data_IF_625687147360
#
_entry.id   IF_625687147360
#
_cell.length_a   1.000
_cell.length_b   1.000
_cell.length_c   1.000
_cell.angle_alpha   90.00
_cell.angle_beta   90.00
_cell.angle_gamma   90.00
#
_symmetry.space_group_name_H-M   'P 1'
#
loop_
_entity.id
_entity.type
_entity.pdbx_description
1 polymer ?
#
# COMPACT_ATOMS: atom_id res chain seq x y z
N UNK A 1 -18.41 59.97 11.01
CA UNK A 1 -19.45 58.88 10.78
C UNK A 1 -19.04 58.47 10.09
N UNK A 2 -18.08 57.19 10.18
CA UNK A 2 -18.76 55.61 10.30
C UNK A 2 -19.09 55.29 8.88
N UNK A 3 -19.02 53.93 8.28
CA UNK A 3 -18.59 52.74 8.38
C UNK A 3 -17.50 51.96 6.91
N UNK A 4 -16.72 51.40 7.44
CA UNK A 4 -16.35 50.49 7.76
C UNK A 4 -17.07 49.21 7.10
N UNK A 5 -16.50 49.12 5.74
CA UNK A 5 -17.24 47.76 4.50
C UNK A 5 -15.42 46.93 4.81
N UNK A 6 -15.57 45.99 6.26
CA UNK A 6 -15.00 44.84 6.21
C UNK A 6 -15.44 43.95 5.16
N UNK A 7 -14.89 43.41 3.95
CA UNK A 7 -15.40 42.47 3.46
C UNK A 7 -14.93 41.04 3.46
N UNK A 8 -16.14 40.36 4.25
CA UNK A 8 -16.48 39.08 4.41
C UNK A 8 -15.93 38.40 3.76
N UNK A 9 -14.56 37.64 4.06
CA UNK A 9 -14.25 36.54 3.07
C UNK A 9 -14.42 35.64 3.28
N UNK A 10 -15.96 35.06 2.49
CA UNK A 10 -16.59 34.38 2.85
C UNK A 10 -15.90 32.86 1.98
N UNK A 11 -15.42 32.17 2.71
CA UNK A 11 -14.54 30.85 2.84
C UNK A 11 -15.84 29.95 2.30
N UNK A 12 -16.13 29.92 1.05
CA UNK A 12 -16.43 29.12 0.28
C UNK A 12 -15.24 27.82 0.25
N UNK A 13 -15.50 27.15 0.93
CA UNK A 13 -15.21 25.81 1.16
C UNK A 13 -15.81 24.82 0.63
N UNK A 14 -16.00 24.90 -1.09
CA UNK A 14 -16.32 23.64 -1.89
C UNK A 14 -15.85 22.97 -1.20
N UNK A 15 -16.94 21.49 -0.60
CA UNK A 15 -16.01 20.25 -0.69
C UNK A 15 -15.40 19.23 -1.67
N UNK A 16 -14.63 19.69 -1.39
CA UNK A 16 -13.43 19.02 -1.98
C UNK A 16 -13.51 17.61 -1.93
N UNK A 17 -14.57 16.95 -3.40
CA UNK A 17 -14.84 15.47 -2.89
C UNK A 17 -13.35 14.76 -2.94
N UNK A 18 -13.18 14.11 -1.49
CA UNK A 18 -12.11 13.84 -1.01
C UNK A 18 -11.56 12.37 -2.10
N UNK A 19 -10.41 12.81 -2.90
CA UNK A 19 -10.12 12.13 -3.79
C UNK A 19 -8.72 11.11 -3.12
N UNK A 20 -9.01 10.13 -2.72
CA UNK A 20 -7.93 8.91 -1.62
C UNK A 20 -6.72 8.50 -3.00
N UNK A 21 -5.81 8.10 -2.73
CA UNK A 21 -5.18 7.27 -3.49
C UNK A 21 -5.39 6.15 -4.32
N UNK A 22 -6.47 5.35 -3.43
CA UNK A 22 -7.38 4.61 -3.86
C UNK A 22 -8.73 4.61 -4.61
N UNK A 23 -9.34 5.98 -4.49
CA UNK A 23 -10.24 6.07 -5.01
C UNK A 23 -10.58 7.52 -5.57
N UNK A 24 -11.21 7.45 -7.02
CA UNK A 24 -11.38 9.05 -7.79
C UNK A 24 -12.62 9.18 -8.00
N UNK A 25 -13.60 10.38 -8.40
CA UNK A 25 -14.23 10.62 -7.76
C UNK A 25 -15.79 9.76 -8.54
N UNK A 26 -15.32 8.17 -8.75
CA UNK A 26 -16.55 7.79 -9.14
C UNK A 26 -16.61 6.14 -9.16
N UNK A 27 -14.92 5.84 -8.27
CA UNK A 27 -15.01 4.12 -8.35
C UNK A 27 -13.66 4.12 -7.87
N UNK A 28 -12.82 2.91 -7.65
CA UNK A 28 -11.46 2.77 -7.23
C UNK A 28 -10.76 3.14 -8.30
N UNK A 29 -9.65 3.69 -7.63
CA UNK A 29 -7.82 3.23 -8.93
C UNK A 29 -7.64 2.16 -8.90
N UNK A 30 -6.51 1.87 -9.62
CA UNK A 30 -6.08 0.62 -10.00
C UNK A 30 -5.50 0.83 -8.54
N UNK A 31 -4.78 1.33 -7.99
CA UNK A 31 -4.18 0.98 -6.29
C UNK A 31 -5.43 0.49 -5.07
N UNK A 32 -6.58 1.31 -5.50
CA UNK A 32 -7.78 0.33 -4.57
C UNK A 32 -8.06 -0.84 -5.48
N UNK A 33 -7.84 -1.66 -6.40
CA UNK A 33 -8.04 -2.68 -6.73
C UNK A 33 -6.52 -3.38 -6.09
N UNK A 34 -5.89 -2.95 -6.20
CA UNK A 34 -4.66 -3.78 -5.51
C UNK A 34 -4.87 -3.93 -4.09
N UNK A 35 -5.51 -2.67 -3.55
CA UNK A 35 -5.89 -2.74 -2.07
C UNK A 35 -6.68 -3.76 -1.72
N UNK A 36 -7.68 -4.30 -2.44
CA UNK A 36 -8.95 -5.35 -2.35
C UNK A 36 -7.93 -6.64 -2.52
N UNK A 37 -7.30 -6.60 -3.16
CA UNK A 37 -6.31 -7.81 -3.58
C UNK A 37 -5.87 -8.17 -2.39
N UNK A 38 -5.09 -7.53 -1.88
CA UNK A 38 -3.96 -7.57 -0.84
C UNK A 38 -4.72 -7.89 0.84
N UNK A 39 -6.35 -7.73 0.54
CA UNK A 39 -7.36 -7.59 1.72
C UNK A 39 -8.44 -9.02 1.32
N UNK A 40 -8.21 -9.65 0.11
CA UNK A 40 -9.55 -10.47 0.05
C UNK A 40 -9.21 -11.41 0.77
N UNK A 41 -7.68 -12.21 0.99
CA UNK A 41 -7.21 -13.17 1.99
C UNK A 41 -8.08 -12.73 3.89
N UNK A 42 -8.23 -11.62 3.60
CA UNK A 42 -8.34 -11.07 4.95
C UNK A 42 -10.31 -11.00 5.08
N UNK A 43 -10.99 -10.49 4.03
CA UNK A 43 -12.45 -10.74 3.97
C UNK A 43 -12.57 -12.45 3.78
N UNK A 44 -12.14 -13.20 3.58
CA UNK A 44 -12.30 -14.72 3.17
C UNK A 44 -12.15 -15.40 4.95
N UNK A 45 -11.16 -14.69 5.40
CA UNK A 45 -11.16 -15.06 6.91
C UNK A 45 -12.26 -15.00 7.78
N UNK A 46 -12.51 -13.63 8.11
CA UNK A 46 -13.28 -13.02 8.91
C UNK A 46 -14.65 -12.48 8.48
N UNK A 47 -15.17 -12.59 6.69
CA UNK A 47 -15.93 -12.35 6.78
C UNK A 47 -17.00 -11.11 7.00
N UNK A 48 -18.44 -10.70 7.07
CA UNK A 48 -18.72 -9.38 7.37
C UNK A 48 -18.03 -8.73 8.15
N UNK A 49 -16.93 -9.33 9.05
CA UNK A 49 -16.78 -8.70 10.56
C UNK A 49 -15.35 -7.47 9.40
N UNK A 50 -15.30 -8.10 8.55
CA UNK A 50 -14.36 -7.00 7.72
C UNK A 50 -14.92 -5.66 7.10
N UNK A 51 -16.07 -5.44 7.42
CA UNK A 51 -16.47 -4.01 7.21
C UNK A 51 -16.29 -3.00 8.52
N UNK A 52 -16.64 -3.65 10.00
CA UNK A 52 -16.16 -2.99 11.00
C UNK A 52 -14.91 -2.80 10.83
N UNK A 53 -14.08 -3.99 10.63
CA UNK A 53 -12.62 -3.80 10.95
C UNK A 53 -12.09 -2.37 9.68
N UNK A 54 -12.31 -2.65 9.28
CA UNK A 54 -12.31 -1.08 8.36
C UNK A 54 -13.03 0.04 8.34
N UNK A 55 -13.78 0.04 9.41
CA UNK A 55 -14.84 1.27 10.23
C UNK A 55 -15.72 1.16 8.78
N UNK A 56 -16.23 0.45 8.01
CA UNK A 56 -17.21 1.00 7.11
C UNK A 56 -16.75 1.77 6.12
N UNK A 57 -15.54 1.47 5.37
CA UNK A 57 -14.86 2.49 4.64
C UNK A 57 -15.63 2.38 3.29
N UNK A 58 -15.68 3.48 2.41
CA UNK A 58 -16.28 2.95 0.99
C UNK A 58 -15.51 2.15 0.47
N UNK A 59 -14.21 2.42 0.68
CA UNK A 59 -12.86 1.53 -0.10
C UNK A 59 -13.12 0.15 -0.24
N UNK A 60 -13.47 -0.77 1.32
CA UNK A 60 -13.95 -1.68 1.85
C UNK A 60 -15.50 -2.18 1.58
N UNK A 61 -16.14 -1.41 1.64
CA UNK A 61 -17.57 -1.74 1.22
C UNK A 61 -17.61 -2.07 -0.62
N UNK A 62 -17.07 -1.14 -1.57
CA UNK A 62 -16.71 -1.44 -2.91
C UNK A 62 -15.81 -2.61 -2.93
N UNK A 63 -14.75 -3.05 -2.20
CA UNK A 63 -14.11 -4.40 -2.23
C UNK A 63 -14.85 -5.56 -1.79
N UNK A 64 -15.51 -5.43 -0.50
CA UNK A 64 -16.88 -6.41 -0.23
C UNK A 64 -17.69 -6.74 -1.86
N UNK A 65 -18.01 -5.87 -2.59
CA UNK A 65 -19.05 -6.14 -3.63
C UNK A 65 -18.17 -6.64 -4.72
N UNK A 66 -17.12 -5.88 -5.03
CA UNK A 66 -16.17 -6.80 -6.15
C UNK A 66 -16.19 -8.34 -5.53
N UNK A 67 -15.52 -8.98 -4.20
CA UNK A 67 -15.43 -10.01 -3.77
C UNK A 67 -16.55 -11.51 -4.20
N UNK A 68 -18.10 -10.66 -3.89
CA UNK A 68 -19.00 -11.82 -4.02
C UNK A 68 -19.46 -11.39 -5.89
N UNK A 69 -18.67 -10.49 -6.83
CA UNK A 69 -19.14 -10.94 -8.31
C UNK A 69 -18.23 -11.58 -8.91
N UNK A 70 -19.01 -12.21 -9.56
CA UNK A 70 -18.14 -12.98 -10.71
C UNK A 70 -16.80 -12.71 -11.21
N UNK A 71 -17.04 -11.12 -11.70
CA UNK A 71 -15.69 -10.36 -12.08
C UNK A 71 -14.29 -10.59 -11.33
N UNK A 72 -14.66 -11.29 -10.08
CA UNK A 72 -13.23 -11.34 -9.24
C UNK A 72 -12.13 -12.26 -9.61
N UNK A 73 -13.05 -13.39 -10.05
CA UNK A 73 -12.01 -14.73 -10.23
C UNK A 73 -12.15 -14.20 -11.81
N UNK A 74 -11.93 -13.46 -12.92
CA UNK A 74 -11.52 -13.10 -13.76
C UNK A 74 -10.21 -13.23 -13.86
N UNK A 75 -9.41 -13.47 -14.52
CA UNK A 75 -7.97 -13.73 -14.97
C UNK A 75 -7.25 -13.11 -16.66
N UNK A 76 -8.01 -12.36 -16.90
CA UNK A 76 -7.95 -11.77 -18.53
C UNK A 76 -7.18 -10.49 -18.35
N UNK A 77 -6.37 -9.92 -19.50
CA UNK A 77 -5.17 -9.38 -19.24
C UNK A 77 -6.09 -7.54 -18.91
N UNK A 78 -7.34 -7.60 -19.33
CA UNK A 78 -7.90 -6.43 -19.28
C UNK A 78 -8.88 -6.70 -17.72
N UNK A 79 -8.48 -7.64 -17.17
CA UNK A 79 -9.08 -7.65 -15.19
C UNK A 79 -9.27 -6.05 -14.32
N UNK A 80 -8.00 -5.91 -15.00
CA UNK A 80 -7.81 -4.44 -13.31
C UNK A 80 -9.04 -3.96 -14.20
N UNK A 81 -8.92 -3.01 -15.32
CA UNK A 81 -10.23 -2.32 -16.16
C UNK A 81 -11.47 -2.68 -15.81
N UNK A 82 -11.99 -3.96 -16.20
CA UNK A 82 -13.27 -4.62 -15.73
C UNK A 82 -13.31 -4.10 -14.11
N UNK A 83 -12.66 -4.69 -13.43
CA UNK A 83 -12.91 -4.72 -12.20
C UNK A 83 -12.96 -2.62 -11.82
N UNK A 84 -11.90 -2.11 -12.30
CA UNK A 84 -12.28 -0.43 -11.87
C UNK A 84 -13.66 -0.45 -12.42
N UNK A 85 -14.34 -0.69 -13.69
CA UNK A 85 -15.47 -0.25 -14.04
C UNK A 85 -16.23 -0.78 -13.52
N UNK A 86 -16.46 -1.90 -13.22
CA UNK A 86 -17.51 -2.58 -11.90
C UNK A 86 -17.84 -1.68 -10.46
N UNK A 87 -16.32 -1.29 -9.91
CA UNK A 87 -16.49 -0.40 -9.26
C UNK A 87 -17.35 0.73 -9.37
N UNK A 88 -17.53 1.43 -10.22
CA UNK A 88 -17.80 2.64 -10.31
C UNK A 88 -19.60 2.15 -10.26
N UNK A 89 -19.86 1.24 -11.03
CA UNK A 89 -21.22 1.05 -10.57
C UNK A 89 -21.76 0.56 -9.36
N UNK A 90 -20.43 -0.49 -8.16
CA UNK A 90 -20.67 -0.50 -6.93
C UNK A 90 -20.87 1.24 -6.30
N UNK A 91 -20.21 1.64 -6.63
CA UNK A 91 -19.62 3.04 -5.66
C UNK A 91 -21.15 3.93 -5.61
N UNK A 92 -21.83 3.96 -7.03
CA UNK A 92 -23.45 4.69 -6.97
C UNK A 92 -24.38 3.92 -5.73
N UNK A 93 -24.39 2.59 -5.95
CA UNK A 93 -25.19 2.03 -5.22
C UNK A 93 -24.95 2.45 -3.64
N UNK A 94 -23.51 1.91 -2.87
CA UNK A 94 -22.97 2.44 -1.62
C UNK A 94 -23.53 3.99 -1.07
N UNK A 95 -23.61 4.91 -2.11
CA UNK A 95 -23.45 6.25 -2.11
C UNK A 95 -25.03 6.05 -1.57
N UNK A 96 -26.06 5.88 -2.44
CA UNK A 96 -27.15 5.54 -2.08
C UNK A 96 -28.26 4.73 -0.93
N UNK A 97 -26.96 4.06 -0.30
CA UNK A 97 -27.10 3.07 0.21
C UNK A 97 -26.71 3.94 2.24
N UNK A 98 -25.73 4.42 2.48
CA UNK A 98 -24.97 5.23 3.13
C UNK A 98 -26.07 6.42 3.26
N UNK A 99 -26.44 7.17 2.02
CA UNK A 99 -27.57 8.21 2.62
C UNK A 99 -28.94 7.39 3.38
N UNK A 100 -29.66 6.38 2.69
CA UNK A 100 -30.56 5.56 3.61
C UNK A 100 -29.70 4.97 4.83
N UNK A 101 -29.01 4.80 4.84
CA UNK A 101 -28.49 4.14 6.45
C UNK A 101 -28.72 6.02 7.56
N UNK A 102 -27.86 6.52 7.11
CA UNK A 102 -27.83 7.91 7.73
C UNK A 102 -29.32 8.79 8.41
N UNK A 103 -30.31 8.11 7.70
CA UNK A 103 -31.30 8.55 7.86
C UNK A 103 -32.35 7.58 8.60
N UNK A 104 -32.02 6.27 8.67
CA UNK A 104 -32.80 5.11 9.16
C UNK A 104 -31.67 5.37 10.67
N UNK A 105 -30.52 5.83 11.04
CA UNK A 105 -29.22 5.30 12.47
C UNK A 105 -29.09 4.36 12.21
N UNK A 106 -29.37 3.06 11.33
CA UNK A 106 -28.25 1.48 11.31
C UNK A 106 -27.66 1.34 9.71
N UNK A 107 -26.68 0.74 9.98
CA UNK A 107 -25.33 0.53 9.11
C UNK A 107 -25.63 -0.83 9.06
N UNK A 108 -25.32 -1.01 8.10
CA UNK A 108 -25.30 -2.81 7.39
C UNK A 108 -24.21 -2.70 7.48
N UNK A 109 -24.02 -4.11 7.82
CA UNK A 109 -22.89 -4.59 8.05
C UNK A 109 -22.13 -5.74 7.19
N UNK A 110 -22.96 -5.65 5.99
CA UNK A 110 -22.87 -6.86 4.64
C UNK A 110 -22.71 -6.00 3.22
N UNK A 111 -22.42 -6.85 2.51
CA UNK A 111 -21.94 -6.46 0.98
C UNK A 111 -23.30 -6.56 0.09
N UNK A 112 -23.67 -5.65 -0.50
CA UNK A 112 -24.58 -5.66 -1.33
C UNK A 112 -25.02 -6.85 -2.13
N UNK A 113 -26.33 -7.63 -1.45
CA UNK A 113 -26.62 -8.77 -2.95
C UNK A 113 -27.38 -8.69 -3.75
N UNK A 114 -26.60 -8.80 -4.68
CA UNK A 114 -26.84 -8.71 -6.56
C UNK A 114 -28.24 -9.34 -6.81
N UNK A 115 -28.25 -10.44 -5.86
CA UNK A 115 -29.71 -10.92 -5.64
C UNK A 115 -30.92 -10.60 -5.79
N UNK A 116 -30.81 -9.06 -5.33
CA UNK A 116 -31.88 -8.26 -4.67
C UNK A 116 -32.12 -7.16 -5.22
N UNK A 117 -31.71 -6.69 -6.17
CA UNK A 117 -31.81 -5.86 -7.30
C UNK A 117 -33.18 -5.43 -7.50
N UNK A 118 -34.18 -5.00 -7.46
CA UNK A 118 -34.84 -4.62 -8.11
C UNK A 118 -35.11 -4.53 -9.51
N UNK A 119 -35.88 -4.94 -10.42
CA UNK A 119 -36.11 -5.21 -11.78
C UNK A 119 -36.03 -4.01 -12.78
N UNK A 120 -35.47 -2.55 -12.32
CA UNK A 120 -35.38 -1.32 -12.71
C UNK A 120 -34.52 -0.80 -13.03
N UNK A 121 -33.25 -1.45 -12.91
CA UNK A 121 -32.01 -1.13 -13.70
C UNK A 121 -31.46 -1.91 -14.32
N UNK A 122 -32.25 -3.11 -15.04
CA UNK A 122 -32.32 -3.84 -16.54
C UNK A 122 -32.62 -2.89 -17.89
N UNK A 123 -33.72 -1.74 -17.44
CA UNK A 123 -33.94 -1.07 -18.31
C UNK A 123 -32.82 0.53 -18.89
N UNK A 124 -32.15 0.75 -17.63
CA UNK A 124 -31.10 1.75 -17.99
C UNK A 124 -30.03 1.15 -18.89
N UNK A 125 -29.69 0.29 -18.48
CA UNK A 125 -28.41 -0.36 -19.28
C UNK A 125 -29.04 -0.80 -20.82
N UNK A 126 -30.55 -1.24 -21.35
CA UNK A 126 -30.91 -0.92 -22.64
C UNK A 126 -30.70 0.23 -22.96
N UNK A 127 -30.65 1.44 -22.92
CA UNK A 127 -31.01 2.79 -23.24
C UNK A 127 -29.87 3.01 -23.78
N UNK A 128 -28.57 2.72 -22.88
CA UNK A 128 -27.28 3.32 -22.80
C UNK A 128 -26.65 2.24 -23.75
N UNK A 129 -26.60 1.24 -24.27
CA UNK A 129 -26.16 0.39 -25.61
C UNK A 129 -26.74 0.99 -26.94
N UNK A 130 -27.84 1.48 -27.38
CA UNK A 130 -28.41 2.17 -28.06
C UNK A 130 -27.60 3.32 -28.70
N UNK A 131 -27.30 4.18 -27.14
CA UNK A 131 -26.12 5.61 -27.60
C UNK A 131 -25.05 5.00 -28.08
N UNK A 132 -24.35 4.02 -28.35
CA UNK A 132 -23.15 3.76 -28.42
C UNK A 132 -22.63 3.28 -29.92
N UNK A 133 -24.06 3.05 -30.47
CA UNK A 133 -23.50 2.24 -31.75
C UNK A 133 -23.26 3.49 -32.76
N UNK A 134 -23.37 5.01 -32.68
CA UNK A 134 -22.94 6.12 -33.29
C UNK A 134 -22.13 6.39 -33.33
N UNK A 135 -21.20 6.20 -32.65
CA UNK A 135 -19.49 7.26 -31.95
C UNK A 135 -18.82 5.95 -32.47
N UNK A 136 -18.73 5.19 -34.00
CA UNK A 136 -18.20 3.98 -34.79
C UNK A 136 -16.85 5.25 -35.50
N UNK A 137 -16.56 6.35 -35.48
CA UNK A 137 -15.36 6.45 -36.14
C UNK A 137 -14.33 7.44 -35.28
N UNK A 138 -13.24 6.49 -35.63
CA UNK A 138 -11.78 7.39 -35.65
C UNK A 138 -10.66 6.28 -35.19
N UNK A 139 -10.73 4.79 -35.76
CA UNK A 139 -9.46 3.71 -35.59
C UNK A 139 -8.56 5.03 -35.77
N UNK A 140 -7.26 4.95 -34.89
CA UNK A 140 -6.08 5.47 -34.78
C UNK A 140 -5.12 4.42 -34.19
N UNK A 141 -4.43 3.44 -35.12
CA UNK A 141 -3.01 2.94 -34.53
C UNK A 141 -2.16 3.69 -33.58
N UNK A 142 -2.19 3.19 -32.28
CA UNK A 142 -1.08 3.94 -31.42
C UNK A 142 -0.19 2.77 -31.43
N UNK A 143 1.28 2.33 -31.47
CA UNK A 143 2.44 1.22 -31.79
C UNK A 143 1.76 0.66 -30.31
N UNK A 144 2.58 -0.71 -30.86
CA UNK A 144 3.05 -1.51 -30.10
C UNK A 144 3.97 -1.41 -29.06
N UNK A 145 4.31 -1.02 -28.45
CA UNK A 145 5.30 -1.03 -26.95
C UNK A 145 5.22 -2.49 -26.50
N UNK A 146 5.95 -3.57 -26.52
CA UNK A 146 6.07 -4.57 -26.24
C UNK A 146 7.83 -3.97 -25.07
N UNK A 147 6.33 -3.58 -24.11
CA UNK A 147 7.23 -3.65 -22.30
C UNK A 147 7.15 -5.71 -22.11
N UNK A 148 8.37 -5.97 -21.97
CA UNK A 148 8.78 -7.04 -21.76
C UNK A 148 8.49 -7.05 -20.10
N UNK A 149 7.51 -7.56 -20.15
CA UNK A 149 6.66 -7.68 -18.16
C UNK A 149 8.67 -7.87 -17.49
N UNK A 150 9.10 -6.90 -17.12
CA UNK A 150 9.73 -7.08 -16.16
C UNK A 150 9.04 -7.05 -14.62
N UNK A 151 8.53 -8.07 -14.20
CA UNK A 151 8.04 -8.23 -12.31
C UNK A 151 8.90 -7.18 -11.70
N UNK A 152 8.59 -6.09 -11.75
CA UNK A 152 8.43 -5.09 -10.86
C UNK A 152 7.49 -5.62 -10.26
N UNK A 153 7.60 -6.64 -9.17
CA UNK A 153 6.99 -6.72 -8.02
C UNK A 153 7.15 -5.64 -7.00
N UNK A 154 6.14 -4.74 -6.54
CA UNK A 154 6.35 -3.70 -5.34
C UNK A 154 7.24 -4.34 -4.38
N UNK A 155 8.44 -4.18 -3.80
CA UNK A 155 9.45 -4.82 -3.23
C UNK A 155 8.94 -4.31 -1.40
N UNK A 156 8.74 -5.36 -0.81
CA UNK A 156 8.58 -4.87 0.40
C UNK A 156 9.65 -5.34 1.20
N UNK A 157 9.29 -5.27 2.34
CA UNK A 157 10.78 -5.17 3.72
C UNK A 157 10.60 -6.57 4.42
N UNK A 158 10.37 -7.33 3.15
CA UNK A 158 10.15 -9.32 4.02
C UNK A 158 10.79 -9.47 5.16
N UNK A 159 11.90 -9.56 5.31
CA UNK A 159 12.50 -9.77 6.67
C UNK A 159 12.03 -9.31 8.32
N UNK A 160 12.04 -7.65 7.53
CA UNK A 160 11.77 -6.86 9.03
C UNK A 160 10.08 -6.86 9.20
N UNK A 161 9.49 -7.20 8.28
CA UNK A 161 8.28 -7.56 8.15
C UNK A 161 8.04 -9.17 9.48
N UNK A 162 8.34 -10.13 8.65
CA UNK A 162 8.86 -11.41 9.63
C UNK A 162 9.49 -11.48 10.78
N UNK A 163 10.28 -10.10 11.18
CA UNK A 163 10.98 -10.04 12.56
C UNK A 163 10.19 -9.14 13.31
N UNK A 164 8.74 -8.29 12.95
CA UNK A 164 8.25 -7.53 13.91
C UNK A 164 6.73 -7.75 13.61
N UNK A 165 6.26 -8.93 12.88
CA UNK A 165 4.91 -9.47 12.64
C UNK A 165 4.23 -8.56 12.14
N UNK A 166 3.80 -7.61 11.42
CA UNK A 166 3.14 -6.31 10.92
C UNK A 166 4.31 -5.58 9.47
N UNK A 167 3.24 -5.33 8.42
CA UNK A 167 3.95 -4.75 7.80
C UNK A 167 3.41 -3.11 8.12
N UNK A 168 2.69 -3.07 9.11
CA UNK A 168 2.18 -1.70 9.64
C UNK A 168 3.12 -1.61 11.59
N UNK A 169 3.61 -2.32 11.62
CA UNK A 169 4.86 -2.06 12.49
C UNK A 169 5.79 -1.14 12.04
N UNK A 170 5.65 -0.21 13.50
CA UNK A 170 6.59 0.94 13.64
C UNK A 170 8.19 1.10 12.95
N UNK A 171 8.55 -0.06 12.91
CA UNK A 171 10.12 -0.57 12.56
C UNK A 171 10.26 -0.36 11.30
N UNK A 172 9.00 -0.99 10.58
CA UNK A 172 8.65 -1.33 9.33
C UNK A 172 8.40 -0.10 8.64
N UNK A 173 7.97 0.89 9.07
CA UNK A 173 7.07 1.85 8.66
C UNK A 173 8.33 3.15 8.02
N UNK A 174 9.23 2.84 9.73
CA UNK A 174 10.13 3.62 9.55
C UNK A 174 11.22 3.45 8.29
N UNK A 175 11.32 2.30 7.87
CA UNK A 175 12.11 1.53 6.54
C UNK A 175 11.69 1.84 5.50
N UNK A 176 9.94 2.15 5.06
CA UNK A 176 9.12 2.67 4.59
C UNK A 176 9.33 4.12 3.80
N UNK A 177 9.30 4.72 5.16
CA UNK A 177 9.63 6.44 4.91
C UNK A 177 10.97 6.74 4.79
N UNK A 178 11.70 6.32 5.19
CA UNK A 178 13.32 6.42 4.88
C UNK A 178 13.34 6.39 3.09
N UNK A 179 12.75 5.59 2.77
CA UNK A 179 13.79 5.05 1.33
C UNK A 179 12.21 5.75 0.56
N UNK A 180 11.21 5.86 0.63
CA UNK A 180 10.13 6.55 0.21
C UNK A 180 10.56 8.28 -0.08
N UNK A 181 10.73 9.32 1.21
CA UNK A 181 10.98 10.12 1.51
C UNK A 181 12.52 10.66 1.21
N UNK A 182 13.20 9.63 1.32
CA UNK A 182 14.88 10.01 1.42
C UNK A 182 15.29 9.60 0.47
N UNK A 183 15.29 8.66 0.13
CA UNK A 183 16.19 7.22 -0.76
C UNK A 183 15.89 8.05 -2.51
N UNK A 184 13.91 7.87 -2.37
CA UNK A 184 13.53 7.70 -3.92
C UNK A 184 13.38 9.23 -4.41
N UNK A 185 13.90 10.38 -3.86
CA UNK A 185 13.90 11.95 -4.50
C UNK A 185 15.42 11.63 -4.82
N UNK A 186 16.04 11.23 -4.46
CA UNK A 186 18.09 11.51 -5.22
C UNK A 186 18.09 10.77 -5.81
N UNK A 187 18.99 10.88 -7.25
CA UNK A 187 20.03 9.85 -7.99
C UNK A 187 20.71 8.78 -7.34
N UNK A 188 21.30 9.16 -6.19
CA UNK A 188 22.49 8.44 -5.36
C UNK A 188 21.39 7.22 -4.52
N UNK A 189 20.14 7.79 -4.17
CA UNK A 189 19.68 7.02 -3.10
C UNK A 189 18.45 6.12 -4.28
N UNK A 190 17.94 6.39 -5.87
CA UNK A 190 17.55 5.53 -6.30
C UNK A 190 18.50 4.65 -7.00
N UNK A 191 19.76 4.97 -7.30
CA UNK A 191 20.84 4.02 -7.84
C UNK A 191 20.92 2.96 -6.79
N UNK A 192 21.15 3.23 -5.36
CA UNK A 192 21.64 2.36 -4.16
C UNK A 192 20.54 1.66 -4.25
N UNK A 193 19.36 2.12 -4.34
CA UNK A 193 17.74 0.95 -3.76
C UNK A 193 17.88 0.04 -4.92
N UNK A 194 18.00 0.40 -6.37
CA UNK A 194 18.16 -0.46 -7.31
C UNK A 194 18.95 -2.20 -6.84
N UNK A 195 20.16 -1.91 -6.65
CA UNK A 195 21.18 -2.33 -6.84
C UNK A 195 20.83 -2.99 -5.50
N UNK A 196 20.26 -2.96 -3.91
CA UNK A 196 20.13 -3.24 -2.87
C UNK A 196 19.03 -4.25 -2.70
N UNK A 197 17.66 -3.88 -4.00
CA UNK A 197 16.65 -4.75 -3.68
C UNK A 197 16.85 -5.78 -4.59
N UNK A 198 17.45 -5.79 -5.63
CA UNK A 198 18.62 -6.80 -6.37
C UNK A 198 18.87 -8.30 -5.27
N UNK A 199 19.42 -8.00 -4.86
CA UNK A 199 20.31 -8.67 -3.98
C UNK A 199 19.39 -9.05 -2.54
N UNK A 200 19.06 -8.20 -2.05
CA UNK A 200 17.62 -8.14 -1.47
C UNK A 200 17.01 -9.41 -1.54
N UNK A 201 15.89 -9.31 -2.42
CA UNK A 201 14.72 -10.13 -2.91
C UNK A 201 15.52 -11.78 -3.60
N UNK A 202 16.66 -11.54 -3.97
CA UNK A 202 16.98 -13.04 -3.68
C UNK A 202 17.50 -13.64 -2.51
N UNK A 203 17.33 -13.13 -1.01
CA UNK A 203 17.35 -13.75 -0.26
C UNK A 203 16.45 -13.73 0.70
N UNK A 204 15.98 -12.74 0.62
CA UNK A 204 14.70 -12.53 1.87
C UNK A 204 13.70 -13.28 1.81
N UNK A 205 12.85 -13.45 0.61
CA UNK A 205 11.69 -14.64 1.37
C UNK A 205 12.28 -15.70 2.13
N UNK A 206 13.35 -16.34 1.61
CA UNK A 206 14.10 -17.40 2.16
C UNK A 206 14.40 -17.30 3.53
N UNK A 207 14.89 -16.14 4.23
CA UNK A 207 15.01 -15.82 5.57
C UNK A 207 13.66 -15.79 6.79
N UNK A 208 12.68 -14.80 5.61
CA UNK A 208 11.49 -14.54 6.11
C UNK A 208 10.75 -15.99 6.51
N UNK A 209 10.66 -16.94 5.64
CA UNK A 209 10.06 -18.20 5.97
C UNK A 209 10.89 -18.86 7.06
N UNK A 210 12.22 -19.00 7.19
CA UNK A 210 12.47 -19.29 8.32
C UNK A 210 12.33 -18.42 9.78
N UNK A 211 12.24 -17.03 9.87
CA UNK A 211 11.52 -16.96 11.24
C UNK A 211 10.33 -16.78 11.14
N UNK A 212 9.22 -17.53 10.18
CA UNK A 212 7.91 -17.98 10.59
C UNK A 212 7.88 -19.45 11.11
N UNK A 213 8.75 -20.04 10.83
CA UNK A 213 9.26 -21.35 11.05
C UNK A 213 9.69 -21.21 12.40
N UNK A 214 10.66 -20.45 13.15
CA UNK A 214 11.54 -20.59 14.20
C UNK A 214 11.33 -19.04 14.79
N UNK A 215 10.80 -19.18 16.38
CA UNK A 215 10.85 -17.88 17.22
C UNK A 215 12.10 -17.75 17.63
N UNK A 216 13.06 -18.51 17.68
CA UNK A 216 14.16 -18.48 18.55
C UNK A 216 15.13 -17.98 17.28
N UNK A 217 15.04 -18.31 16.26
CA UNK A 217 15.39 -17.69 14.73
C UNK A 217 15.11 -15.73 14.35
N UNK A 218 13.50 -15.45 14.64
CA UNK A 218 13.28 -14.67 14.67
C UNK A 218 13.82 -13.81 15.59
N UNK A 219 14.10 -14.14 16.76
CA UNK A 219 14.81 -13.24 17.78
C UNK A 219 16.15 -12.83 17.94
N UNK A 220 16.86 -13.87 17.14
CA UNK A 220 18.18 -13.78 16.54
C UNK A 220 18.52 -12.75 15.33
N UNK A 221 17.44 -12.42 14.66
CA UNK A 221 17.36 -11.44 13.35
C UNK A 221 16.87 -10.48 14.30
N UNK A 222 16.05 -10.09 15.04
CA UNK A 222 15.78 -8.84 15.84
C UNK A 222 16.91 -8.35 16.27
N UNK A 223 17.68 -9.21 17.27
CA UNK A 223 18.35 -8.54 17.21
C UNK A 223 19.50 -7.49 16.37
N UNK A 224 19.42 -9.26 15.52
CA UNK A 224 20.47 -8.50 14.16
C UNK A 224 20.01 -7.38 13.69
N UNK A 225 19.14 -7.90 13.47
CA UNK A 225 18.59 -5.88 12.52
C UNK A 225 18.00 -4.76 13.65
N UNK A 226 18.11 -4.79 14.96
CA UNK A 226 17.68 -3.66 16.00
C UNK A 226 18.45 -2.38 15.59
N UNK A 227 19.83 -2.91 15.91
CA UNK A 227 21.28 -1.49 15.77
C UNK A 227 21.16 -0.87 14.57
N UNK A 228 20.85 -2.22 13.64
CA UNK A 228 20.79 -1.21 12.13
C UNK A 228 19.80 -0.48 11.85
N UNK A 229 18.64 -0.62 12.19
CA UNK A 229 17.20 -0.36 11.91
C UNK A 229 17.61 1.45 12.95
N UNK A 230 18.10 1.53 14.17
CA UNK A 230 18.47 2.43 15.13
C UNK A 230 19.76 3.59 14.33
N UNK A 231 20.44 3.02 13.80
CA UNK A 231 20.88 3.78 12.96
C UNK A 231 20.63 4.37 11.66
N UNK A 232 19.51 3.87 10.87
CA UNK A 232 18.86 4.32 9.72
C UNK A 232 18.41 5.68 9.90
N UNK A 233 17.91 5.20 11.14
CA UNK A 233 16.94 6.65 11.64
C UNK A 233 17.83 7.80 11.32
N UNK A 234 19.18 7.96 11.50
CA UNK A 234 20.02 9.26 10.87
C UNK A 234 19.64 9.79 9.15
N UNK A 235 19.29 8.85 8.58
CA UNK A 235 18.76 9.08 7.40
C UNK A 235 17.63 9.88 7.27
N UNK A 236 16.44 9.96 7.79
CA UNK A 236 15.44 10.69 8.45
C UNK A 236 16.10 12.30 8.33
N UNK A 237 17.13 12.70 8.27
CA UNK A 237 17.56 14.57 8.52
C UNK A 237 18.12 14.20 6.90
N UNK A 238 18.34 13.79 6.10
CA UNK A 238 18.86 13.97 4.88
C UNK A 238 17.72 14.52 3.98
N UNK A 239 17.65 15.91 3.48
CA UNK A 239 16.91 16.91 2.80
C UNK A 239 18.01 17.03 1.50
N UNK A 240 19.12 16.58 1.30
CA UNK A 240 19.67 16.77 -0.23
C UNK A 240 20.81 15.54 -0.96
N UNK A 241 20.96 15.82 -1.85
CA UNK A 241 21.70 14.95 -2.65
C UNK A 241 22.55 14.73 -1.96
N UNK A 242 23.59 15.50 -1.29
CA UNK A 242 24.70 15.35 -1.16
C UNK A 242 24.78 14.64 1.02
N UNK A 243 23.63 14.89 1.17
CA UNK A 243 23.66 14.13 2.52
C UNK A 243 22.96 13.14 2.32
N UNK A 244 21.82 12.57 1.96
CA UNK A 244 21.98 11.26 1.39
C UNK A 244 23.09 10.32 1.29
N UNK A 245 23.85 10.80 0.68
CA UNK A 245 25.46 10.30 0.35
C UNK A 245 26.27 10.25 1.42
N UNK A 246 26.48 11.20 2.41
CA UNK A 246 27.04 11.58 3.47
C UNK A 246 26.45 10.27 4.76
N UNK A 247 24.84 10.65 4.98
CA UNK A 247 24.19 9.91 5.72
C UNK A 247 24.55 8.42 5.60
N UNK A 248 24.36 8.29 4.26
CA UNK A 248 24.11 6.87 3.55
C UNK A 248 25.83 6.27 4.12
N UNK A 249 26.70 6.88 3.71
CA UNK A 249 28.16 6.37 4.60
C UNK A 249 28.05 6.32 5.15
N UNK A 250 27.77 7.43 6.17
CA UNK A 250 28.11 7.24 7.28
C UNK A 250 27.77 5.72 7.89
N UNK A 251 26.26 5.91 7.61
CA UNK A 251 25.29 4.82 8.60
C UNK A 251 25.77 3.31 7.53
N UNK A 252 26.36 3.13 6.58
CA UNK A 252 26.79 1.48 6.38
C UNK A 252 28.16 1.63 7.24
N UNK A 253 28.71 2.51 7.29
CA UNK A 253 30.48 2.78 8.24
C UNK A 253 30.39 2.65 9.45
N UNK A 254 29.39 3.11 10.09
CA UNK A 254 29.08 2.63 11.77
C UNK A 254 27.95 1.26 11.98
N UNK A 255 27.75 0.71 11.05
CA UNK A 255 27.00 -0.30 11.33
C UNK A 255 28.35 -2.00 10.67
N UNK A 256 29.13 -1.54 10.12
CA UNK A 256 30.00 -2.15 9.27
C UNK A 256 31.02 -2.28 10.33
N UNK A 257 31.09 -1.33 11.06
CA UNK A 257 31.96 -1.06 12.45
C UNK A 257 31.70 -1.62 13.72
N UNK A 258 30.21 -1.81 14.19
CA UNK A 258 30.03 -2.54 14.87
C UNK A 258 29.30 -4.11 14.41
N UNK A 259 29.03 -4.01 13.55
CA UNK A 259 29.07 -5.98 13.63
C UNK A 259 29.95 -6.61 13.18
N UNK A 260 31.49 -5.73 12.88
CA UNK A 260 32.98 -6.39 12.76
C UNK A 260 33.63 -6.25 14.53
N UNK A 261 33.40 -4.61 14.72
CA UNK A 261 34.66 -5.01 16.61
C UNK A 261 33.41 -5.41 17.26
N UNK A 262 32.64 -5.38 17.50
CA UNK A 262 31.85 -5.84 18.50
C UNK A 262 32.27 -7.55 18.97
N UNK A 263 32.04 -8.09 17.65
CA UNK A 263 32.38 -9.55 17.91
C UNK A 263 33.89 -9.90 18.42
N UNK A 264 34.79 -9.31 17.67
CA UNK A 264 36.12 -9.23 17.59
C UNK A 264 36.75 -8.88 19.47
N UNK A 265 36.09 -7.42 19.58
CA UNK A 265 35.96 -6.91 20.91
C UNK A 265 35.53 -8.15 22.21
N UNK A 266 34.84 -8.58 22.33
CA UNK A 266 33.99 -9.80 22.30
C UNK A 266 35.09 -11.09 22.80
N UNK A 267 35.24 -11.54 21.92
CA UNK A 267 36.55 -13.24 21.27
C UNK A 267 37.88 -12.51 22.24
N UNK A 268 38.07 -11.32 21.88
CA UNK A 268 39.30 -10.77 22.07
C UNK A 268 38.91 -10.66 24.10
N UNK A 269 38.09 -10.35 24.88
CA UNK A 269 38.08 -10.21 25.77
C UNK A 269 37.77 -11.76 26.72
N UNK A 270 37.19 -12.57 25.88
CA UNK A 270 36.98 -14.37 26.30
C UNK A 270 38.46 -14.63 26.48
N UNK A 271 39.10 -14.75 25.34
CA UNK A 271 40.50 -14.86 25.16
C UNK A 271 41.94 -14.47 26.43
N UNK A 272 41.13 -13.09 26.71
CA UNK A 272 41.76 -12.82 28.09
C UNK A 272 41.81 -12.74 29.46
N UNK A 273 40.72 -13.11 29.50
CA UNK A 273 40.06 -13.95 30.89
C UNK A 273 40.73 -15.01 31.04
N UNK A 274 40.51 -15.75 29.48
CA UNK A 274 41.03 -17.31 29.50
C UNK A 274 42.31 -17.84 30.13
N UNK A 275 43.41 -16.07 29.88
CA UNK A 275 44.77 -16.64 29.95
C UNK A 275 44.99 -16.14 31.31
N UNK A 276 44.75 -15.36 32.26
CA UNK A 276 44.20 -14.80 33.48
C UNK A 276 43.71 -15.57 34.75
N UNK A 277 42.65 -16.52 34.27
CA UNK A 277 42.38 -17.90 35.26
C UNK A 277 43.60 -19.12 34.61
#
# INVERSE_FOLDING_TARGET
>A
MKYLLVFSILLLVGSAYAQSPFRDTAGLTQNGIEWCEENYQLYNFIGNDFFEHHHHSIESRLCGNLYNDDLWMYSGSDRYQKLIEQSRMYYGLEIQESANEAKEGKIDTKAVNINEIPQEIQQQQKELEESKVESNIIEKEFPTIEETIDNSEGGGCLIATATYGSEMAPQVQLLREIRDNQLMNTESGISFMTGFNSLYYSFSPHIADMERESPIFKEIVKIGITPLLSTLSLMSYAESESEVLGYGIGVVLMNLGMYVAAPIMLVYQIKNKRKKN
#
